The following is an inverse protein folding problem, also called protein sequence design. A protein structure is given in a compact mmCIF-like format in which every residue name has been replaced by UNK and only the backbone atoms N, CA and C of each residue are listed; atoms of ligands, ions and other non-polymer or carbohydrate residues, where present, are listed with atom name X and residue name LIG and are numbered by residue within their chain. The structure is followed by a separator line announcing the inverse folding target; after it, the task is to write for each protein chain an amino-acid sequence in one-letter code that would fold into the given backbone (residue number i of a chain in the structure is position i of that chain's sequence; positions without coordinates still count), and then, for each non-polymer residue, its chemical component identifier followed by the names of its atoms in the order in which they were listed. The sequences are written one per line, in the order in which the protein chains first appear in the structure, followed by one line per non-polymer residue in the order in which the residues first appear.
data_IF_608705502444
#
_entry.id   IF_608705502444
#
_cell.length_a   1.000
_cell.length_b   1.000
_cell.length_c   1.000
_cell.angle_alpha   90.00
_cell.angle_beta   90.00
_cell.angle_gamma   90.00
#
_symmetry.space_group_name_H-M   'P 1'
#
loop_
_entity.id
_entity.type
_entity.pdbx_description
1 polymer ?
#
# COMPACT_ATOMS: atom_id res chain seq x y z
N UNK A 1 -23.21 -13.16 7.87
CA UNK A 1 -22.58 -12.44 7.80
C UNK A 1 -22.51 -11.73 6.27
N UNK A 2 -22.14 -10.47 6.50
CA UNK A 2 -21.88 -10.22 4.58
C UNK A 2 -20.24 -11.26 4.25
N UNK A 3 -20.01 -11.66 3.24
CA UNK A 3 -19.12 -12.21 2.69
C UNK A 3 -18.81 -11.08 1.18
N UNK A 4 -17.73 -10.60 1.29
CA UNK A 4 -17.35 -10.32 0.30
C UNK A 4 -16.31 -11.27 -0.60
N UNK A 5 -16.39 -10.98 -1.82
CA UNK A 5 -16.05 -11.82 -2.41
C UNK A 5 -14.75 -11.29 -3.24
N UNK A 6 -13.65 -12.59 -3.96
CA UNK A 6 -12.99 -12.26 -4.88
C UNK A 6 -12.80 -11.17 -6.11
N UNK A 7 -12.35 -10.54 -5.97
CA UNK A 7 -12.53 -9.21 -7.67
C UNK A 7 -12.75 -7.81 -6.74
N UNK A 8 -13.12 -7.22 -7.93
CA UNK A 8 -13.59 -5.79 -7.16
C UNK A 8 -15.08 -5.37 -6.54
N UNK A 9 -14.79 -5.35 -5.48
CA UNK A 9 -15.82 -4.51 -4.33
C UNK A 9 -16.06 -3.34 -4.77
N UNK A 10 -16.84 -2.31 -4.49
CA UNK A 10 -17.10 -1.23 -4.35
C UNK A 10 -18.97 -0.87 -3.60
N UNK A 11 -18.07 0.12 -2.39
CA UNK A 11 -18.83 0.08 -1.47
C UNK A 11 -19.02 1.98 -1.89
N UNK A 12 -20.54 2.40 -1.76
CA UNK A 12 -21.21 3.72 -2.06
C UNK A 12 -22.15 3.86 -1.07
N UNK A 13 -22.74 5.09 -1.35
CA UNK A 13 -23.58 5.59 -0.34
C UNK A 13 -23.48 6.91 0.00
N UNK A 14 -24.48 7.83 0.43
CA UNK A 14 -24.99 9.05 1.13
C UNK A 14 -23.45 9.60 2.27
N UNK A 15 -23.02 10.53 2.61
CA UNK A 15 -22.04 10.64 3.11
C UNK A 15 -22.74 10.77 4.71
N UNK A 16 -21.64 10.13 5.66
CA UNK A 16 -22.59 9.95 6.88
C UNK A 16 -22.88 8.38 6.95
N UNK A 17 -23.06 7.78 6.09
CA UNK A 17 -23.61 6.24 6.10
C UNK A 17 -23.43 4.72 6.26
N UNK A 18 -21.34 4.81 6.68
CA UNK A 18 -21.31 4.26 7.33
C UNK A 18 -19.56 3.40 6.48
N UNK A 19 -19.95 4.16 5.08
CA UNK A 19 -18.87 3.62 4.46
C UNK A 19 -17.10 3.22 5.09
N UNK A 20 -16.55 4.49 5.30
CA UNK A 20 -15.29 4.81 5.92
C UNK A 20 -15.47 3.81 7.00
N UNK A 21 -16.36 3.69 7.89
CA UNK A 21 -16.79 2.83 8.98
C UNK A 21 -16.14 1.27 8.93
N UNK A 22 -17.35 0.81 7.39
CA UNK A 22 -16.91 -0.91 7.21
C UNK A 22 -15.45 -1.28 6.48
N UNK A 23 -15.21 0.07 5.73
CA UNK A 23 -13.49 -0.20 5.29
C UNK A 23 -12.58 0.14 6.32
N UNK A 24 -12.53 0.61 7.06
CA UNK A 24 -11.84 0.74 8.63
C UNK A 24 -11.79 -0.52 9.38
N UNK A 25 -12.98 -1.52 9.31
CA UNK A 25 -13.45 -2.33 10.24
C UNK A 25 -12.64 -3.54 9.35
N UNK A 26 -12.58 -3.85 7.78
CA UNK A 26 -12.03 -4.30 7.04
C UNK A 26 -10.65 -4.54 7.01
N UNK A 27 -10.02 -3.08 6.81
CA UNK A 27 -8.57 -3.00 7.61
C UNK A 27 -7.88 -3.19 8.56
N UNK A 28 -9.03 -3.03 9.69
CA UNK A 28 -8.26 -4.28 10.69
C UNK A 28 -8.57 -5.46 11.12
N UNK A 29 -9.31 -6.08 9.96
CA UNK A 29 -9.53 -7.56 10.06
C UNK A 29 -8.58 -8.47 9.81
N UNK A 30 -7.28 -7.91 9.33
CA UNK A 30 -6.36 -8.68 9.51
C UNK A 30 -5.47 -8.87 10.83
N UNK A 31 -6.02 -8.45 11.76
CA UNK A 31 -5.54 -8.50 13.08
C UNK A 31 -6.75 -9.36 14.07
N UNK A 32 -6.54 -9.94 15.09
CA UNK A 32 -7.79 -10.97 15.41
C UNK A 32 -8.05 -9.60 16.52
N UNK A 33 -9.45 -9.40 17.10
CA UNK A 33 -9.82 -8.66 18.11
C UNK A 33 -9.95 -9.64 19.63
N UNK A 34 -9.90 -9.09 20.66
CA UNK A 34 -10.65 -9.10 21.64
C UNK A 34 -12.45 -9.52 21.76
N UNK A 35 -12.78 -10.60 22.55
CA UNK A 35 -13.81 -10.54 22.79
C UNK A 35 -14.71 -9.21 23.44
N UNK A 36 -15.99 -9.15 22.45
CA UNK A 36 -16.68 -7.72 22.61
C UNK A 36 -16.32 -6.55 22.08
N UNK A 37 -15.31 -6.53 21.25
CA UNK A 37 -14.47 -5.37 20.02
C UNK A 37 -15.84 -5.14 19.55
N UNK A 38 -16.80 -6.19 19.17
CA UNK A 38 -17.62 -5.51 18.11
C UNK A 38 -17.31 -6.41 16.38
N UNK A 39 -15.68 -6.28 16.45
CA UNK A 39 -15.43 -6.60 15.01
C UNK A 39 -14.14 -7.94 15.53
N UNK A 40 -14.71 -8.84 16.54
CA UNK A 40 -13.61 -9.92 16.54
C UNK A 40 -13.99 -10.93 16.00
N UNK A 41 -15.27 -10.58 14.65
CA UNK A 41 -15.79 -11.28 13.45
C UNK A 41 -15.53 -10.79 12.18
N UNK A 42 -14.82 -9.99 12.24
CA UNK A 42 -14.48 -8.90 10.77
C UNK A 42 -13.11 -9.54 10.39
N UNK A 43 -13.08 -10.66 9.49
CA UNK A 43 -12.07 -11.21 9.12
C UNK A 43 -11.60 -10.60 7.71
N UNK A 44 -10.49 -10.35 7.37
CA UNK A 44 -10.04 -10.19 5.95
C UNK A 44 -8.84 -10.56 5.93
N UNK A 45 -8.65 -10.97 4.57
CA UNK A 45 -6.90 -11.34 4.11
C UNK A 45 -6.09 -11.18 4.74
N UNK A 46 -4.98 -12.20 5.36
CA UNK A 46 -3.97 -11.36 5.93
C UNK A 46 -3.14 -10.60 5.55
N UNK A 47 -3.03 -10.40 4.10
CA UNK A 47 -2.13 -9.59 3.02
C UNK A 47 -2.53 -8.90 2.81
N UNK A 48 -3.72 -8.38 3.01
CA UNK A 48 -4.56 -7.06 2.56
C UNK A 48 -3.81 -5.63 3.24
N UNK A 49 -3.56 -4.83 1.76
CA UNK A 49 -3.27 -3.37 2.02
C UNK A 49 -4.40 -2.45 2.14
N UNK A 50 -4.19 -1.52 3.46
CA UNK A 50 -5.02 -0.03 2.98
C UNK A 50 -4.00 1.07 2.49
N UNK A 51 -4.25 1.52 1.18
CA UNK A 51 -3.45 2.46 0.41
C UNK A 51 -4.08 3.52 0.51
N UNK A 52 -3.25 4.63 0.38
CA UNK A 52 -3.80 6.07 0.49
C UNK A 52 -2.47 7.06 -0.53
N UNK A 53 -3.05 8.27 -0.92
CA UNK A 53 -2.24 9.41 -0.80
C UNK A 53 -0.87 9.99 0.15
N UNK A 54 0.26 10.01 -0.29
CA UNK A 54 1.04 10.18 1.13
C UNK A 54 2.33 11.32 0.12
N UNK A 55 1.91 12.35 0.31
CA UNK A 55 2.28 13.97 -0.22
C UNK A 55 3.96 13.99 0.35
N UNK A 56 4.48 14.48 -0.11
CA UNK A 56 6.17 14.20 0.47
C UNK A 56 7.03 12.93 0.82
N UNK A 57 6.09 11.94 0.82
CA UNK A 57 7.14 10.76 1.16
C UNK A 57 8.59 11.12 -0.36
N UNK A 58 8.98 9.68 0.29
CA UNK A 58 10.57 9.73 -0.38
C UNK A 58 10.18 8.39 -1.58
N UNK A 59 10.64 8.40 -2.68
CA UNK A 59 10.80 6.84 -3.36
C UNK A 59 11.79 6.56 -4.11
N UNK A 60 12.70 5.52 -4.31
CA UNK A 60 14.17 5.26 -4.31
C UNK A 60 13.52 4.28 -5.66
N UNK A 61 14.36 4.57 -6.73
CA UNK A 61 14.73 3.22 -7.38
C UNK A 61 13.26 2.21 -7.88
N UNK A 62 12.35 3.00 -7.80
CA UNK A 62 10.94 2.26 -8.16
C UNK A 62 10.84 1.78 -9.32
N UNK A 63 10.53 0.82 -9.85
CA UNK A 63 9.63 0.95 -10.87
C UNK A 63 7.84 1.34 -11.03
N UNK A 64 7.57 2.39 -10.91
CA UNK A 64 6.04 2.94 -11.31
C UNK A 64 5.52 2.85 -12.54
N UNK A 65 6.33 2.31 -13.37
CA UNK A 65 5.87 2.84 -15.22
C UNK A 65 4.94 2.08 -15.82
N UNK A 66 4.28 1.07 -14.65
CA UNK A 66 2.58 0.53 -14.24
C UNK A 66 1.82 1.39 -14.32
N UNK A 67 1.90 2.60 -13.17
CA UNK A 67 1.03 3.95 -13.42
C UNK A 67 1.33 5.23 -13.59
N UNK A 68 2.67 5.19 -13.89
CA UNK A 68 3.13 6.64 -14.49
C UNK A 68 4.49 6.31 -15.32
N UNK A 69 4.07 7.31 -16.80
CA UNK A 69 4.66 7.12 -17.91
C UNK A 69 4.77 8.57 -18.41
N UNK A 70 6.04 8.55 -19.09
CA UNK A 70 6.36 9.88 -20.26
C UNK A 70 6.68 11.43 -19.06
N UNK A 71 7.21 11.39 -17.99
CA UNK A 71 7.07 12.47 -17.02
C UNK A 71 7.62 13.33 -18.02
N UNK A 72 7.16 14.80 -18.33
CA UNK A 72 7.47 15.93 -18.63
C UNK A 72 8.76 16.34 -18.52
N UNK A 73 9.65 15.97 -17.33
CA UNK A 73 10.91 16.24 -17.17
C UNK A 73 12.27 14.98 -17.73
N UNK A 74 11.58 14.19 -18.51
CA UNK A 74 12.35 13.02 -18.65
C UNK A 74 12.81 12.25 -17.66
N UNK A 75 12.62 12.26 -16.42
CA UNK A 75 12.68 11.52 -15.15
C UNK A 75 12.26 9.71 -15.74
N UNK A 76 12.57 8.94 -15.44
CA UNK A 76 13.19 7.68 -15.63
C UNK A 76 12.04 6.89 -14.31
N UNK A 77 10.61 6.40 -15.28
CA UNK A 77 9.47 5.99 -14.44
C UNK A 77 9.68 4.22 -13.89
N UNK A 78 11.11 3.80 -14.79
CA UNK A 78 11.37 2.21 -14.65
C UNK A 78 11.83 2.11 -13.24
N UNK A 79 12.92 3.43 -13.37
CA UNK A 79 14.04 3.41 -11.61
C UNK A 79 14.14 4.97 -11.14
N UNK A 80 11.95 4.80 -10.87
CA UNK A 80 12.08 6.37 -10.86
C UNK A 80 12.65 6.61 -8.74
N UNK A 81 13.43 8.09 -9.34
CA UNK A 81 13.83 8.32 -7.18
C UNK A 81 12.68 9.80 -7.19
N UNK A 82 12.69 10.43 -5.98
CA UNK A 82 12.25 11.65 -5.67
C UNK A 82 12.41 11.34 -4.12
N UNK A 83 12.81 12.39 -3.68
CA UNK A 83 12.64 12.68 -1.67
C UNK A 83 11.55 13.33 -2.00
N UNK A 84 10.66 13.89 -2.62
CA UNK A 84 9.46 14.88 -2.71
C UNK A 84 8.38 14.24 -3.47
N UNK A 85 7.43 13.08 -3.45
CA UNK A 85 6.63 12.76 -4.41
C UNK A 85 4.95 13.61 -3.99
N UNK A 86 4.72 13.76 -5.71
CA UNK A 86 2.91 14.08 -4.96
C UNK A 86 1.86 12.89 -4.75
N UNK A 87 0.85 13.53 -4.24
CA UNK A 87 0.01 12.62 -4.41
C UNK A 87 -0.43 11.10 -5.00
N UNK A 88 -0.11 11.60 -6.07
CA UNK A 88 -0.64 10.66 -6.86
C UNK A 88 0.57 9.99 -7.22
N UNK A 89 1.83 10.11 -7.14
CA UNK A 89 3.19 9.31 -7.45
C UNK A 89 3.40 8.30 -5.89
N UNK A 90 3.32 9.07 -5.03
CA UNK A 90 2.95 8.07 -3.77
C UNK A 90 2.29 7.41 -3.84
N UNK A 91 0.88 7.60 -4.28
CA UNK A 91 0.10 6.49 -4.36
C UNK A 91 0.59 5.52 -5.35
N UNK A 92 0.69 5.76 -6.81
CA UNK A 92 0.91 4.85 -7.58
C UNK A 92 2.24 3.71 -7.02
N UNK A 93 3.28 4.70 -6.10
CA UNK A 93 4.29 3.65 -5.98
C UNK A 93 4.09 2.87 -4.50
N UNK A 94 3.23 3.32 -4.07
CA UNK A 94 2.27 2.19 -2.76
C UNK A 94 1.57 1.17 -3.21
N UNK A 95 1.12 1.62 -4.59
CA UNK A 95 0.38 0.28 -5.38
C UNK A 95 1.14 -0.68 -5.67
N UNK A 96 2.47 -0.57 -6.21
CA UNK A 96 3.33 -1.01 -6.85
C UNK A 96 4.46 -1.80 -5.29
N UNK A 97 4.42 -1.17 -4.65
CA UNK A 97 5.46 -1.52 -3.23
C UNK A 97 4.16 -2.47 -2.72
N UNK A 98 2.83 -2.66 -2.93
CA UNK A 98 2.24 -3.57 -2.17
C UNK A 98 1.88 -4.82 -2.78
N UNK A 99 2.01 -4.70 -3.82
CA UNK A 99 2.41 -5.91 -5.22
C UNK A 99 3.53 -6.63 -4.79
N UNK A 100 4.63 -6.03 -4.44
CA UNK A 100 5.99 -6.49 -4.37
C UNK A 100 6.05 -7.31 -2.59
N UNK A 101 5.00 -6.62 -1.88
CA UNK A 101 4.80 -7.36 -0.16
C UNK A 101 3.92 -8.12 -0.47
N UNK A 102 3.65 -8.77 -1.52
CA UNK A 102 2.55 -10.06 -2.13
C UNK A 102 1.26 -9.62 -1.19
N UNK A 103 0.62 -8.56 -1.43
CA UNK A 103 -0.72 -8.53 -1.20
C UNK A 103 -1.96 -8.63 -1.84
N UNK A 104 -2.76 -9.58 -1.68
CA UNK A 104 -3.62 -10.21 -2.22
C UNK A 104 -4.97 -8.97 -2.27
N UNK A 105 -5.02 -8.06 -1.73
CA UNK A 105 -6.48 -7.26 -1.08
C UNK A 105 -5.94 -6.20 -1.01
N UNK A 106 -6.33 -4.96 -1.94
CA UNK A 106 -6.52 -3.45 -1.89
C UNK A 106 -7.02 -3.01 -1.31
N UNK A 107 -7.35 -2.23 -0.60
CA UNK A 107 -8.03 -1.71 0.41
C UNK A 107 -8.09 0.20 0.03
N UNK A 108 -8.83 0.71 -0.44
CA UNK A 108 -9.03 2.47 -0.80
C UNK A 108 -10.04 3.07 -0.74
N UNK A 109 -9.76 3.92 -0.17
CA UNK A 109 -10.96 5.09 0.26
C UNK A 109 -10.36 5.72 -0.48
N UNK A 110 -11.57 6.79 -0.93
CA UNK A 110 -11.61 7.81 -2.07
C UNK A 110 -11.12 9.10 -1.66
N UNK A 111 -11.52 9.14 -0.14
CA UNK A 111 -11.84 10.62 0.44
C UNK A 111 -10.20 10.72 0.93
N UNK A 112 -9.25 9.46 0.94
CA UNK A 112 -7.72 9.47 1.54
C UNK A 112 -6.63 9.60 0.07
N UNK A 113 -7.42 9.26 -0.81
CA UNK A 113 -7.10 9.13 -2.40
C UNK A 113 -6.40 10.15 -3.05
N UNK A 114 -5.47 10.24 -4.56
CA UNK A 114 -5.68 11.59 -4.94
C UNK A 114 -6.33 10.97 -6.12
N UNK A 115 -6.94 11.85 -5.78
CA UNK A 115 -8.11 12.04 -7.00
C UNK A 115 -7.74 11.84 -8.45
N UNK A 116 -6.82 12.49 -8.92
CA UNK A 116 -6.06 12.07 -10.55
C UNK A 116 -5.27 11.12 -10.51
N UNK A 117 -4.89 10.47 -9.47
CA UNK A 117 -4.78 8.65 -9.66
C UNK A 117 -5.89 7.74 -10.12
N UNK A 118 -6.91 8.33 -9.45
CA UNK A 118 -8.18 7.06 -9.08
C UNK A 118 -8.60 7.24 -10.22
N UNK A 119 -9.14 7.89 -10.66
CA UNK A 119 -9.98 8.55 -11.91
C UNK A 119 -9.79 9.54 -12.55
N UNK A 120 -9.97 9.61 -14.22
CA UNK A 120 -9.76 10.19 -15.24
C UNK A 120 -11.49 10.69 -16.03
N UNK A 121 -11.53 11.89 -15.80
CA UNK A 121 -12.73 12.36 -16.24
C UNK A 121 -12.63 12.15 -18.08
N UNK A 122 -14.09 11.86 -18.74
CA UNK A 122 -13.99 11.37 -20.03
C UNK A 122 -14.21 12.85 -20.57
N UNK A 123 -14.12 14.00 -20.34
CA UNK A 123 -14.02 15.18 -21.04
C UNK A 123 -12.49 15.43 -20.96
N UNK A 124 -11.69 15.44 -20.17
CA UNK A 124 -9.97 15.51 -19.89
C UNK A 124 -9.49 14.47 -20.90
N UNK A 125 -10.07 13.48 -21.17
CA UNK A 125 -10.10 12.47 -21.89
C UNK A 125 -9.23 13.03 -23.33
N UNK A 126 -10.81 14.27 -23.92
CA UNK A 126 -11.19 14.40 -25.22
C UNK A 126 -10.36 15.67 -25.59
N UNK A 127 -9.84 16.51 -24.19
CA UNK A 127 -9.15 17.69 -24.24
C UNK A 127 -7.51 17.48 -24.19
N UNK A 128 -7.18 16.28 -23.22
CA UNK A 128 -5.53 16.38 -23.55
C UNK A 128 -5.27 15.39 -23.94
N UNK A 129 -4.62 15.20 -25.14
CA UNK A 129 -4.20 13.63 -25.88
C UNK A 129 -3.28 12.72 -24.62
N UNK A 130 -4.32 11.49 -24.89
CA UNK A 130 -3.19 10.40 -23.99
C UNK A 130 -1.97 10.42 -23.84
N UNK A 131 -0.98 10.50 -24.68
CA UNK A 131 0.15 11.15 -24.74
C UNK A 131 0.84 11.94 -23.72
N UNK A 132 -0.16 12.74 -23.30
CA UNK A 132 0.80 13.89 -22.64
C UNK A 132 -0.09 13.92 -21.58
N UNK A 133 -0.42 13.40 -20.74
CA UNK A 133 -0.91 12.63 -19.56
C UNK A 133 -0.31 11.56 -18.61
N UNK A 134 0.93 12.02 -18.22
CA UNK A 134 1.78 10.63 -17.59
C UNK A 134 1.39 10.01 -16.74
N UNK A 135 0.13 10.13 -16.31
CA UNK A 135 -0.48 9.07 -15.01
C UNK A 135 -1.79 7.90 -16.17
N UNK A 136 -1.97 7.32 -15.50
CA UNK A 136 -2.01 5.80 -16.00
C UNK A 136 -3.18 5.86 -14.67
N UNK A 137 -4.94 6.40 -14.73
CA UNK A 137 -5.87 6.04 -13.93
C UNK A 137 -6.03 4.52 -13.28
N UNK A 138 -6.20 4.62 -11.92
CA UNK A 138 -5.77 3.14 -11.38
C UNK A 138 -6.90 2.29 -11.47
N UNK A 139 -8.39 3.19 -12.04
CA UNK A 139 -9.63 2.69 -12.63
C UNK A 139 -9.72 1.69 -13.57
N UNK A 140 -8.26 1.72 -14.39
CA UNK A 140 -7.88 1.21 -15.95
C UNK A 140 -6.97 0.14 -15.82
N UNK A 141 -6.86 0.18 -14.67
CA UNK A 141 -5.87 -1.16 -13.90
C UNK A 141 -6.00 -2.09 -13.17
N UNK A 142 -7.43 -1.62 -12.10
CA UNK A 142 -8.16 -2.11 -11.05
C UNK A 142 -8.66 -3.86 -11.77
N UNK A 143 -9.09 -3.91 -13.15
CA UNK A 143 -9.85 -5.13 -13.30
C UNK A 143 -8.46 -6.28 -13.89
N UNK A 144 -6.85 -5.65 -14.43
CA UNK A 144 -5.94 -6.40 -14.14
C UNK A 144 -5.35 -6.84 -13.25
N UNK A 145 -5.43 -6.09 -12.29
CA UNK A 145 -4.86 -6.36 -10.91
C UNK A 145 -5.55 -7.27 -10.43
N UNK A 146 -6.96 -8.14 -10.26
CA UNK A 146 -7.77 -8.92 -10.42
C UNK A 146 -6.87 -10.03 -11.38
N UNK A 147 -7.31 -9.78 -12.60
CA UNK A 147 -7.90 -11.34 -13.81
C UNK A 147 -6.12 -11.17 -14.34
N UNK A 148 -4.81 -10.27 -13.85
CA UNK A 148 -3.62 -10.82 -14.07
C UNK A 148 -2.53 -11.13 -13.22
N UNK A 149 -3.48 -10.69 -11.94
CA UNK A 149 -2.18 -10.76 -10.45
C UNK A 149 -3.42 -11.58 -9.46
N UNK A 150 -4.24 -12.25 -9.88
CA UNK A 150 -4.91 -12.51 -8.45
C UNK A 150 -5.35 -11.31 -7.31
N UNK A 151 -5.25 -10.21 -7.38
CA UNK A 151 -4.93 -9.02 -6.28
C UNK A 151 -6.64 -8.77 -6.82
N UNK A 152 -7.55 -8.85 -5.29
CA UNK A 152 -8.93 -8.24 -5.00
C UNK A 152 -8.52 -6.81 -4.74
N UNK A 153 -9.60 -5.74 -5.27
CA UNK A 153 -9.67 -4.15 -4.87
C UNK A 153 -11.11 -3.89 -4.09
N UNK A 154 -11.04 -3.69 -2.71
CA UNK A 154 -12.19 -2.95 -1.92
C UNK A 154 -12.04 -1.43 -2.49
N UNK A 155 -12.88 -0.75 -2.68
CA UNK A 155 -13.01 0.49 -2.93
C UNK A 155 -14.61 1.26 -2.08
N UNK A 156 -13.80 2.34 -1.19
CA UNK A 156 -14.96 3.08 -0.84
C UNK A 156 -14.57 4.30 -1.82
N UNK A 157 -15.96 4.42 -2.35
CA UNK A 157 -16.81 5.55 -3.43
C UNK A 157 -17.78 6.28 -3.04
N UNK A 158 -18.00 7.20 -3.26
CA UNK A 158 -19.04 8.47 -3.18
C UNK A 158 -19.08 9.55 -4.37
N UNK A 159 -18.20 10.10 -5.02
CA UNK A 159 -18.21 10.89 -5.68
C UNK A 159 -18.14 10.40 -7.27
N UNK A 160 -17.41 9.43 -7.44
CA UNK A 160 -17.47 9.06 -9.08
C UNK A 160 -18.33 7.62 -9.62
N UNK A 161 -19.28 7.62 -10.32
CA UNK A 161 -20.30 6.53 -10.90
C UNK A 161 -19.33 5.94 -11.69
N UNK A 162 -18.16 6.08 -12.11
CA UNK A 162 -17.21 5.12 -13.07
C UNK A 162 -16.67 4.26 -12.79
N UNK A 163 -16.49 3.40 -11.39
CA UNK A 163 -16.29 2.59 -11.17
C UNK A 163 -17.23 1.36 -11.20
N UNK A 164 -18.58 1.79 -11.96
CA UNK A 164 -19.46 0.82 -11.10
C UNK A 164 -19.66 -0.14 -12.79
N UNK A 165 -19.13 0.02 -14.21
CA UNK A 165 -18.53 -1.14 -15.00
C UNK A 165 -16.98 -1.88 -14.57
N UNK A 166 -16.34 -1.53 -13.86
CA UNK A 166 -15.50 -2.20 -13.76
C UNK A 166 -15.74 -2.82 -12.26
N UNK A 167 -16.54 -3.09 -11.57
CA UNK A 167 -16.68 -3.17 -10.40
C UNK A 167 -17.47 -5.13 -10.62
N UNK A 168 -17.41 -6.03 -9.84
CA UNK A 168 -17.85 -7.39 -9.68
C UNK A 168 -19.24 -7.10 -8.53
N UNK A 169 -19.34 -6.19 -7.35
CA UNK A 169 -19.97 -6.61 -6.45
C UNK A 169 -20.09 -5.28 -6.41
N UNK A 170 -21.31 -4.23 -6.02
CA UNK A 170 -21.55 -2.84 -5.94
C UNK A 170 -22.61 -3.11 -4.48
N UNK A 171 -21.85 -2.43 -3.38
CA UNK A 171 -22.81 -2.59 -1.85
C UNK A 171 -22.73 -1.33 -1.94
N UNK A 172 -24.14 -0.46 -1.83
CA UNK A 172 -24.53 0.68 -0.96
C UNK A 172 -24.78 0.73 0.71
N UNK A 173 -24.31 1.64 1.22
CA UNK A 173 -24.09 1.81 2.81
C UNK A 173 -25.60 2.83 2.68
N UNK A 174 -26.36 2.32 3.18
CA UNK A 174 -27.96 3.44 3.26
C UNK A 174 -28.17 2.66 4.90
N UNK A 175 -28.13 3.64 5.89
CA UNK A 175 -28.52 4.00 7.23
C UNK A 175 -27.71 3.17 7.88
N UNK A 176 -26.40 2.92 7.78
CA UNK A 176 -25.49 1.55 8.24
C UNK A 176 -25.71 0.73 7.95
N UNK A 177 -26.71 0.39 7.05
CA UNK A 177 -26.61 -1.41 6.82
C UNK A 177 -26.19 -1.22 5.30
N UNK A 178 -25.46 -2.14 4.76
CA UNK A 178 -24.79 -2.60 3.15
C UNK A 178 -26.10 -3.29 2.32
N UNK A 179 -26.52 -2.91 1.49
CA UNK A 179 -27.38 -3.25 -0.02
C UNK A 179 -26.39 -3.83 -0.62
N UNK A 180 -27.20 -4.83 -1.48
CA UNK A 180 -26.16 -5.20 -2.78
C UNK A 180 -27.00 -4.20 -4.03
N UNK A 181 -26.59 -3.35 -4.38
CA UNK A 181 -27.02 -2.91 -5.66
C UNK A 181 -26.48 -3.05 -7.19
N UNK A 182 -25.28 -4.38 -7.18
CA UNK A 182 -24.54 -4.33 -8.39
C UNK A 182 -25.58 -4.52 -9.55
N UNK A 183 -27.01 -5.10 -9.49
CA UNK A 183 -27.78 -5.50 -10.60
C UNK A 183 -28.40 -3.57 -11.08
N UNK A 184 -28.28 -2.78 -10.40
CA UNK A 184 -29.19 -1.43 -10.42
C UNK A 184 -28.16 -0.44 -10.95
N UNK A 185 -26.87 -0.74 -10.55
CA UNK A 185 -25.64 0.20 -10.83
C UNK A 185 -25.03 -0.01 -12.22
N UNK A 186 -25.30 -1.38 -12.78
CA UNK A 186 -24.84 -1.41 -14.00
C UNK A 186 -25.96 -1.65 -15.00
N UNK A 187 -27.11 -1.78 -14.44
CA UNK A 187 -28.07 -1.25 -15.05
C UNK A 187 -27.60 0.77 -15.57
N UNK A 188 -27.71 1.56 -14.95
CA UNK A 188 -27.67 2.87 -14.79
C UNK A 188 -26.47 3.11 -15.68
N UNK A 189 -24.98 2.47 -15.46
CA UNK A 189 -24.28 2.69 -16.12
C UNK A 189 -24.21 2.24 -17.43
N UNK A 190 -25.05 1.36 -18.20
CA UNK A 190 -24.76 0.90 -19.27
C UNK A 190 -25.32 1.83 -20.26
N UNK A 191 -25.94 3.04 -20.79
CA UNK A 191 -25.67 3.90 -21.23
C UNK A 191 -24.58 5.36 -20.82
N UNK A 192 -23.40 4.80 -20.20
CA UNK A 192 -22.38 6.35 -19.79
C UNK A 192 -21.13 5.10 -20.92
N UNK A 193 -20.39 5.74 -21.51
CA UNK A 193 -18.87 5.16 -21.84
C UNK A 193 -18.56 4.61 -20.56
N UNK A 194 -17.82 3.02 -21.54
CA UNK A 194 -16.68 2.38 -20.44
C UNK A 194 -15.19 2.77 -20.36
N UNK A 195 -15.59 3.00 -19.36
CA UNK A 195 -13.79 3.12 -18.84
C UNK A 195 -12.57 2.34 -19.91
N UNK A 196 -11.73 3.20 -20.27
CA UNK A 196 -10.60 2.79 -20.67
C UNK A 196 -9.68 2.12 -20.39
N UNK A 197 -10.27 0.34 -20.22
CA UNK A 197 -8.81 -0.53 -19.92
C UNK A 197 -7.67 0.00 -20.41
N UNK A 198 -6.50 -0.44 -19.84
CA UNK A 198 -5.48 -0.42 -20.47
C UNK A 198 -4.85 -1.62 -21.37
N UNK A 199 -4.73 -1.63 -22.49
CA UNK A 199 -4.64 -3.45 -23.12
C UNK A 199 -2.97 -4.26 -23.00
N UNK A 200 -1.84 -3.01 -22.10
CA UNK A 200 -0.75 -3.72 -21.99
C UNK A 200 -0.89 -4.49 -20.91
N UNK A 201 0.11 -5.55 -20.53
CA UNK A 201 -0.14 -6.64 -19.93
C UNK A 201 0.64 -5.35 -18.12
N UNK A 202 -0.26 -5.74 -17.08
CA UNK A 202 0.05 -5.51 -15.78
C UNK A 202 1.45 -6.31 -15.29
N UNK A 203 2.74 -6.06 -16.01
CA UNK A 203 3.87 -6.44 -15.48
C UNK A 203 4.60 -5.87 -14.68
N UNK A 204 4.20 -5.72 -13.32
CA UNK A 204 4.97 -5.04 -12.04
C UNK A 204 6.51 -5.68 -12.14
N UNK A 205 7.24 -5.01 -12.48
CA UNK A 205 8.90 -5.18 -12.56
C UNK A 205 9.33 -5.82 -11.50
N UNK A 206 10.18 -6.74 -11.89
CA UNK A 206 11.27 -7.39 -10.64
C UNK A 206 11.91 -6.31 -9.81
N UNK A 207 11.93 -6.08 -8.43
CA UNK A 207 12.27 -5.86 -7.81
C UNK A 207 14.18 -5.70 -7.94
N UNK A 208 14.93 -4.65 -8.64
CA UNK A 208 15.97 -4.64 -8.78
C UNK A 208 17.26 -3.86 -8.26
N UNK A 209 16.27 -3.64 -6.99
CA UNK A 209 16.98 -2.84 -5.86
C UNK A 209 17.73 -3.28 -5.08
N UNK A 210 19.36 -3.14 -5.00
CA UNK A 210 20.08 -3.65 -4.16
C UNK A 210 20.62 -2.88 -2.88
N UNK A 211 20.32 -3.23 -1.61
CA UNK A 211 20.59 -2.26 -1.00
C UNK A 211 22.18 -2.74 -0.06
N UNK A 212 22.91 -1.25 -0.39
CA UNK A 212 24.06 -1.14 0.44
C UNK A 212 24.50 -0.42 1.93
N UNK A 213 25.42 -1.03 2.50
CA UNK A 213 25.79 -0.57 3.93
C UNK A 213 25.24 1.32 4.25
N UNK A 214 24.51 1.80 4.78
CA UNK A 214 24.55 3.28 5.30
C UNK A 214 25.67 3.45 5.92
N UNK A 215 26.41 4.11 5.89
CA UNK A 215 27.82 4.35 6.75
C UNK A 215 27.90 4.88 8.37
N UNK A 216 26.70 5.77 7.76
CA UNK A 216 25.96 6.61 8.99
C UNK A 216 25.62 5.79 10.15
N UNK A 217 24.96 4.26 9.88
CA UNK A 217 24.55 3.70 10.55
C UNK A 217 25.92 2.38 11.04
N UNK A 218 26.09 1.69 9.76
CA UNK A 218 27.55 0.71 10.15
C UNK A 218 28.87 1.43 10.74
N UNK A 219 29.20 2.39 10.65
CA UNK A 219 30.26 2.90 11.32
C UNK A 219 29.72 3.81 12.45
N UNK A 220 28.76 3.38 12.95
CA UNK A 220 28.43 4.46 14.12
C UNK A 220 28.98 3.17 15.31
N UNK A 221 29.48 3.93 16.48
CA UNK A 221 29.99 2.86 17.59
C UNK A 221 28.29 2.77 18.71
N UNK A 222 27.18 3.44 18.33
CA UNK A 222 26.07 3.25 19.00
C UNK A 222 24.89 3.46 18.15
N UNK A 223 24.65 1.97 17.46
CA UNK A 223 23.02 2.22 16.92
C UNK A 223 22.12 2.78 17.67
N UNK A 224 21.15 3.63 17.70
CA UNK A 224 19.98 4.40 18.61
C UNK A 224 18.94 3.69 17.51
N UNK A 225 17.81 3.01 18.20
CA UNK A 225 16.60 3.08 17.52
C UNK A 225 15.49 2.77 18.59
N UNK A 226 14.39 3.70 17.98
CA UNK A 226 12.68 4.27 18.90
C UNK A 226 11.67 4.44 17.87
N UNK A 227 10.69 3.40 18.21
CA UNK A 227 9.64 3.92 17.51
C UNK A 227 8.77 5.03 18.32
N UNK A 228 7.73 5.63 17.62
CA UNK A 228 7.30 6.83 18.36
C UNK A 228 5.81 6.76 17.40
N UNK A 229 4.94 5.67 18.89
CA UNK A 229 3.55 5.63 18.61
C UNK A 229 3.50 4.67 17.45
N UNK A 230 2.43 4.98 16.29
CA UNK A 230 2.20 4.40 15.40
C UNK A 230 2.71 4.82 14.40
N UNK A 231 3.40 6.31 14.59
CA UNK A 231 3.69 7.39 13.63
C UNK A 231 5.01 7.25 12.95
N UNK A 232 5.94 6.66 13.81
CA UNK A 232 7.53 6.55 13.13
C UNK A 232 8.58 5.76 13.73
N UNK A 233 9.32 5.57 12.81
CA UNK A 233 10.24 4.75 13.45
C UNK A 233 11.85 5.73 13.59
N UNK A 234 12.77 5.72 14.29
CA UNK A 234 14.25 6.37 14.20
C UNK A 234 15.40 5.24 14.43
N UNK A 235 16.50 5.60 13.63
CA UNK A 235 17.08 5.29 13.38
C UNK A 235 18.65 6.13 13.47
N UNK A 236 19.42 6.23 14.77
CA UNK A 236 20.54 7.32 15.20
C UNK A 236 19.32 8.98 14.66
N UNK A 237 19.28 9.35 13.55
CA UNK A 237 18.80 10.80 13.23
C UNK A 237 18.64 10.90 12.20
N UNK A 238 18.19 9.58 11.38
CA UNK A 238 17.18 9.38 10.32
C UNK A 238 15.39 8.99 10.59
N UNK A 239 14.40 9.35 10.46
CA UNK A 239 13.23 9.26 10.86
C UNK A 239 12.96 8.85 9.46
N UNK A 240 12.04 7.41 9.96
CA UNK A 240 10.78 6.53 8.97
C UNK A 240 9.50 7.01 9.56
N UNK A 241 9.00 7.85 8.38
CA UNK A 241 7.41 7.77 8.99
C UNK A 241 6.65 6.99 8.29
N UNK A 242 5.98 6.78 9.28
CA UNK A 242 4.57 5.68 9.38
C UNK A 242 2.99 5.79 9.57
N UNK A 243 3.15 7.31 9.50
CA UNK A 243 1.94 7.50 10.18
C UNK A 243 0.70 7.39 9.00
N UNK A 244 1.17 7.60 8.15
CA UNK A 244 0.01 6.73 6.76
C UNK A 244 -0.31 5.37 6.81
N UNK A 245 1.03 4.51 7.22
CA UNK A 245 0.59 3.22 7.09
C UNK A 245 -0.42 2.88 8.06
N UNK A 246 -1.74 3.01 8.04
CA UNK A 246 -2.59 3.37 9.19
C UNK A 246 -3.36 2.08 9.80
N UNK A 247 -2.36 0.33 9.50
CA UNK A 247 -2.04 -1.03 10.18
C UNK A 247 -1.39 -1.05 10.83
N UNK A 248 -0.30 0.27 10.80
CA UNK A 248 0.20 -0.29 12.38
C UNK A 248 -0.68 0.09 13.38
N UNK A 249 -0.77 -0.50 14.52
CA UNK A 249 -1.29 -0.19 15.21
C UNK A 249 -1.09 0.18 16.79
N UNK A 250 0.13 -0.58 16.92
CA UNK A 250 0.63 -0.33 18.26
C UNK A 250 1.98 -0.02 18.83
N UNK A 251 2.55 1.12 19.55
CA UNK A 251 4.35 1.01 20.11
C UNK A 251 5.25 0.25 19.51
N UNK A 252 4.64 -1.48 19.75
CA UNK A 252 5.29 -2.55 20.25
C UNK A 252 5.83 -2.49 18.91
N UNK A 253 4.82 -2.91 17.49
CA UNK A 253 5.52 -2.57 16.24
C UNK A 253 6.25 -1.79 15.74
N UNK A 254 6.04 -0.51 15.60
CA UNK A 254 7.52 0.62 15.69
C UNK A 254 8.67 0.27 16.36
N UNK A 255 8.59 -0.16 17.51
CA UNK A 255 9.69 -0.59 18.34
C UNK A 255 10.48 -2.12 17.78
N UNK A 256 9.50 -2.94 17.07
CA UNK A 256 9.92 -4.41 16.61
C UNK A 256 10.61 -4.07 14.75
N UNK A 257 9.87 -3.05 13.77
CA UNK A 257 10.21 -2.69 12.84
C UNK A 257 11.08 -2.05 12.89
N UNK A 258 11.74 -1.47 13.90
CA UNK A 258 13.19 -0.37 14.34
C UNK A 258 13.62 -0.98 14.54
N UNK A 259 14.10 -2.36 15.15
CA UNK A 259 15.00 -3.18 15.66
C UNK A 259 15.23 -4.29 13.92
N UNK A 260 14.36 -4.74 13.40
CA UNK A 260 14.88 -5.26 12.31
C UNK A 260 15.02 -4.36 11.38
N UNK A 261 15.03 -3.10 11.07
CA UNK A 261 15.38 -2.10 10.08
C UNK A 261 17.19 -1.85 10.37
N UNK A 262 17.13 -2.50 11.71
CA UNK A 262 18.67 -1.86 12.75
C UNK A 262 19.50 -3.29 11.76
N UNK A 263 19.00 -4.37 11.99
CA UNK A 263 19.39 -5.50 11.63
C UNK A 263 19.64 -5.66 10.40
N UNK A 264 18.91 -5.40 10.08
CA UNK A 264 18.94 -5.25 8.05
C UNK A 264 19.85 -4.12 7.59
N UNK A 265 20.06 -2.98 8.37
CA UNK A 265 21.44 -2.29 7.79
C UNK A 265 23.05 -2.87 8.04
N UNK A 266 22.61 -3.47 9.45
CA UNK A 266 23.86 -4.45 10.40
C UNK A 266 24.34 -5.46 9.19
N UNK A 267 23.18 -6.32 8.93
CA UNK A 267 23.80 -7.74 8.41
C UNK A 267 23.30 -7.92 6.72
N UNK A 268 21.51 -7.23 6.45
CA UNK A 268 21.64 -7.96 5.09
C UNK A 268 21.99 -6.60 3.58
N UNK A 269 22.30 -5.36 4.57
CA UNK A 269 22.23 -4.64 3.50
C UNK A 269 23.77 -4.43 2.87
N UNK A 270 24.38 -5.31 2.48
CA UNK A 270 25.49 -5.38 2.06
C UNK A 270 25.95 -5.20 0.70
N UNK A 271 24.95 -4.71 -0.14
CA UNK A 271 25.18 -4.50 -1.57
C UNK A 271 25.83 -5.52 -2.94
N UNK A 272 24.98 -7.30 -2.31
CA UNK A 272 25.14 -8.36 -2.97
C UNK A 272 23.86 -8.70 -3.52
N UNK A 273 22.72 -8.29 -2.56
CA UNK A 273 21.59 -9.44 -2.58
C UNK A 273 20.07 -8.23 -3.17
N UNK A 274 19.21 -8.74 -3.56
CA UNK A 274 17.93 -7.77 -3.71
C UNK A 274 17.36 -7.35 -2.36
N UNK A 275 16.90 -6.20 -2.59
CA UNK A 275 16.14 -5.78 -1.09
C UNK A 275 14.66 -6.60 -0.74
N UNK A 276 14.32 -7.56 -1.77
CA UNK A 276 13.54 -8.09 -1.58
C UNK A 276 14.39 -9.78 -1.00
N UNK A 277 15.06 -10.31 -1.72
CA UNK A 277 15.97 -11.19 -0.35
C UNK A 277 16.12 -10.93 0.70
N UNK A 278 16.52 -9.72 0.94
CA UNK A 278 17.31 -9.14 2.18
C UNK A 278 15.74 -8.99 3.42
N UNK A 279 14.56 -8.93 2.70
CA UNK A 279 13.62 -8.32 2.89
C UNK A 279 12.78 -10.04 3.71
N UNK A 280 12.54 -10.97 2.98
CA UNK A 280 12.70 -12.11 3.12
C UNK A 280 13.11 -12.82 4.34
N UNK A 281 14.69 -12.94 3.64
CA UNK A 281 15.38 -13.76 4.56
C UNK A 281 15.37 -13.19 6.64
N UNK A 282 15.35 -11.44 6.04
CA UNK A 282 15.02 -11.32 7.71
C UNK A 282 13.40 -11.83 8.05
N UNK A 283 12.59 -11.76 7.54
CA UNK A 283 11.37 -11.80 7.78
C UNK A 283 11.12 -13.57 8.29
N UNK A 284 11.56 -13.97 7.63
CA UNK A 284 11.58 -15.57 7.67
C UNK A 284 12.52 -16.54 9.21
N UNK A 285 13.40 -15.15 9.48
CA UNK A 285 14.22 -15.62 10.80
C UNK A 285 13.38 -15.19 11.79
N UNK A 286 12.08 -13.57 11.27
CA UNK A 286 11.69 -13.33 12.32
C UNK A 286 10.10 -14.45 12.73
N UNK A 287 9.98 -15.30 11.83
CA UNK A 287 8.90 -16.27 11.92
C UNK A 287 9.43 -17.43 13.18
N UNK A 288 10.98 -17.74 12.94
CA UNK A 288 11.37 -18.69 13.17
C UNK A 288 11.76 -18.54 14.33
N UNK A 289 12.75 -17.55 14.49
CA UNK A 289 13.50 -17.32 15.86
C UNK A 289 12.25 -16.36 16.58
N UNK A 290 11.29 -15.74 16.23
CA UNK A 290 10.36 -14.90 16.32
C UNK A 290 11.65 -13.74 17.26
N UNK A 291 11.26 -12.52 18.01
CA UNK A 291 11.98 -11.50 18.68
C UNK A 291 13.33 -11.60 18.83
N UNK A 292 13.97 -12.75 18.72
CA UNK A 292 15.64 -12.70 18.64
C UNK A 292 15.63 -12.50 17.62
N UNK A 293 15.01 -12.46 16.18
CA UNK A 293 15.37 -12.27 14.79
C UNK A 293 16.29 -10.92 15.06
N UNK A 294 15.62 -10.06 15.47
CA UNK A 294 16.14 -8.12 15.52
C UNK A 294 16.89 -8.30 16.73
N UNK A 295 17.31 -8.76 17.96
CA UNK A 295 18.08 -8.88 19.24
C UNK A 295 19.71 -9.78 18.95
N UNK A 296 20.79 -8.93 19.24
CA UNK A 296 21.85 -9.68 19.85
C UNK A 296 22.00 -9.77 21.02
N UNK A 297 20.97 -10.55 21.86
CA UNK A 297 21.43 -10.72 23.26
C UNK A 297 19.56 -10.54 23.61
N UNK A 298 19.43 -10.23 24.95
CA UNK A 298 18.02 -9.68 25.37
C UNK A 298 17.07 -9.41 24.48
N UNK A 299 16.00 -10.33 24.64
CA UNK A 299 14.65 -9.71 23.68
C UNK A 299 14.02 -8.56 24.83
N UNK A 300 13.67 -7.34 24.22
CA UNK A 300 12.68 -6.44 25.17
C UNK A 300 11.64 -6.53 24.96
N UNK A 301 10.72 -6.29 25.94
CA UNK A 301 9.55 -7.52 26.06
C UNK A 301 8.40 -6.29 25.97
N UNK A 302 8.94 -4.99 25.19
CA UNK A 302 8.11 -4.35 24.01
C UNK A 302 8.42 -4.28 22.63
N UNK A 303 8.12 -5.19 22.19
CA UNK A 303 7.71 -5.79 20.72
C UNK A 303 6.54 -6.77 20.44
N UNK A 304 5.74 -6.10 19.27
CA UNK A 304 4.69 -7.04 18.83
C UNK A 304 5.13 -8.01 17.75
N UNK A 305 4.33 -8.58 16.72
CA UNK A 305 4.46 -9.20 15.71
C UNK A 305 4.32 -8.30 14.51
N UNK A 306 5.19 -7.93 13.50
CA UNK A 306 4.55 -7.33 12.75
C UNK A 306 4.33 -8.17 10.96
N UNK A 307 3.77 -7.93 9.98
CA UNK A 307 3.55 -8.53 8.82
C UNK A 307 4.98 -8.26 7.81
N UNK A 308 4.71 -8.85 6.93
CA UNK A 308 5.91 -8.45 5.83
C UNK A 308 5.34 -7.33 5.06
N UNK A 309 4.09 -7.23 5.11
CA UNK A 309 3.33 -5.70 4.35
C UNK A 309 4.23 -4.52 5.23
N UNK A 310 4.16 -4.07 6.69
CA UNK A 310 4.56 -3.42 7.15
C UNK A 310 6.17 -3.42 7.46
N UNK A 311 6.91 -4.33 7.19
CA UNK A 311 8.15 -4.00 6.78
C UNK A 311 8.88 -3.31 5.46
N UNK A 312 7.67 -4.15 4.74
CA UNK A 312 8.27 -3.60 3.13
C UNK A 312 7.57 -2.46 2.95
N UNK A 313 6.28 -1.67 3.90
CA UNK A 313 6.26 -0.16 3.77
C UNK A 313 6.95 0.44 4.58
N UNK A 314 8.02 0.24 5.89
CA UNK A 314 9.16 0.96 6.47
C UNK A 314 9.93 1.01 5.54
N UNK A 315 10.61 0.07 5.62
CA UNK A 315 11.72 0.03 4.17
C UNK A 315 11.91 1.07 2.73
N UNK A 316 10.69 1.02 2.14
CA UNK A 316 10.31 1.71 1.44
C UNK A 316 10.30 3.39 1.56
N UNK A 317 9.67 3.86 2.93
CA UNK A 317 9.58 4.60 3.26
C UNK A 317 10.95 5.60 3.86
N UNK A 318 12.41 4.32 4.08
CA UNK A 318 13.03 4.72 4.76
C UNK A 318 14.17 5.94 3.89
N UNK A 319 14.61 7.09 4.49
CA UNK A 319 15.40 7.76 3.35
C UNK A 319 16.88 8.11 3.46
N UNK A 320 17.57 6.84 4.65
CA UNK A 320 19.18 6.92 4.94
C UNK A 320 18.85 5.60 3.94
N UNK A 321 17.92 4.78 3.41
CA UNK A 321 18.38 3.65 2.05
C UNK A 321 19.14 3.75 1.37
N UNK A 322 20.52 3.13 1.24
CA UNK A 322 21.19 3.41 0.15
C UNK A 322 21.02 2.19 -0.86
N UNK A 323 21.32 2.78 -2.19
CA UNK A 323 20.95 1.69 -3.37
C UNK A 323 22.20 1.81 -4.43
N UNK A 324 22.46 0.38 -4.90
CA UNK A 324 23.38 0.31 -6.19
C UNK A 324 22.76 0.64 -7.17
#
# INVERSE_FOLDING_TARGET
GLGIREGVTLIVGGGYHGKSTLLKALERGVYNHIPGDGREYVITEDTAMKLRAEDGRSIKQLDISAFIRNLPNGKDTVRFSTGDASGSTSQAAGTVEAIMAGSKTLLIDEDTSATNFMVRDALMHKVIHKGEEPIIPFIGRMRQLYDELGISTILVAGSSGAFFNVSDTILQMKEYNPVNITGLAKEAAAGYPDVLSETDKLSPGKDLRIPCPNKEVTESRKVKVRGSGTDSVSINHESVELRFVEQVIDNEQTNMLGGLLRTLEEEYFNGRNTLEDCIYEIYDKLKTEGFAASCRGQIPGNYAMVRIQELWAMVNRYRGLVLR
#
